data_IF_725780631748
#
_entry.id   IF_725780631748
#
_cell.length_a   1.000
_cell.length_b   1.000
_cell.length_c   1.000
_cell.angle_alpha   90.00
_cell.angle_beta   90.00
_cell.angle_gamma   90.00
#
_symmetry.space_group_name_H-M   'P 1'
#
loop_
_entity.id
_entity.type
_entity.pdbx_description
1 polymer ?
#
# COMPACT_ATOMS: atom_id res chain seq x y z
N UNK A 1 5.17 53.21 -36.00
CA UNK A 1 6.05 51.99 -36.30
C UNK A 1 5.10 50.74 -35.88
N UNK A 2 4.59 50.16 -36.61
CA UNK A 2 3.89 48.93 -36.58
C UNK A 2 4.41 47.93 -35.99
N UNK A 3 4.19 47.11 -35.00
CA UNK A 3 4.41 46.03 -35.12
C UNK A 3 3.45 44.46 -35.75
N UNK A 4 4.63 43.82 -36.63
CA UNK A 4 3.47 42.74 -37.02
C UNK A 4 2.80 42.17 -36.26
N UNK A 5 2.22 41.28 -36.13
CA UNK A 5 0.98 40.11 -35.69
C UNK A 5 1.79 38.80 -35.90
N UNK A 6 2.39 38.43 -34.80
CA UNK A 6 3.03 36.80 -35.00
C UNK A 6 1.55 35.88 -35.66
N UNK A 7 2.22 35.70 -36.47
CA UNK A 7 1.30 33.89 -37.06
C UNK A 7 1.10 32.88 -35.98
N UNK A 8 -0.08 32.51 -35.40
CA UNK A 8 -0.26 31.69 -34.86
C UNK A 8 0.28 30.33 -35.57
N UNK A 9 1.10 29.91 -35.75
CA UNK A 9 1.35 28.50 -36.10
C UNK A 9 0.01 27.03 -35.45
N UNK A 10 -0.68 26.97 -36.06
CA UNK A 10 -2.19 26.16 -36.13
C UNK A 10 -1.23 24.73 -36.10
N UNK A 11 -1.36 24.15 -35.04
CA UNK A 11 -1.38 22.32 -34.48
C UNK A 11 -2.45 22.21 -34.57
N UNK A 12 -3.08 21.16 -35.45
CA UNK A 12 -3.80 20.10 -35.45
C UNK A 12 -3.51 19.55 -34.53
N UNK A 13 -3.94 19.55 -33.34
CA UNK A 13 -3.59 18.68 -32.33
C UNK A 13 -5.27 17.61 -32.31
N UNK A 14 -5.55 16.72 -32.44
CA UNK A 14 -6.23 15.39 -32.17
C UNK A 14 -6.65 15.86 -30.83
N UNK A 15 -7.50 16.88 -29.83
CA UNK A 15 -7.65 17.10 -28.97
C UNK A 15 -8.38 15.78 -28.10
N UNK A 16 -7.43 15.09 -26.90
CA UNK A 16 -8.14 14.26 -26.62
C UNK A 16 -8.57 14.99 -25.19
N UNK A 17 -9.40 15.40 -25.38
CA UNK A 17 -10.78 16.42 -24.96
C UNK A 17 -10.98 15.39 -23.59
N UNK A 18 -10.61 15.60 -22.40
CA UNK A 18 -10.72 14.80 -20.89
C UNK A 18 -12.09 15.35 -20.76
N UNK A 19 -13.19 14.54 -20.49
CA UNK A 19 -14.69 14.78 -19.93
C UNK A 19 -14.63 15.16 -18.39
N UNK A 20 -15.76 15.37 -18.35
CA UNK A 20 -15.52 16.33 -17.11
C UNK A 20 -15.53 15.79 -16.13
N UNK A 21 -15.90 14.29 -15.67
CA UNK A 21 -15.61 13.10 -15.24
C UNK A 21 -14.39 13.18 -15.23
N UNK A 22 -13.59 12.49 -15.81
CA UNK A 22 -12.02 12.29 -16.06
C UNK A 22 -11.24 13.34 -15.24
N UNK A 23 -11.66 14.79 -15.65
CA UNK A 23 -11.38 16.04 -14.49
C UNK A 23 -11.48 15.92 -13.54
N UNK A 24 -12.50 15.95 -13.03
CA UNK A 24 -13.03 15.86 -11.54
C UNK A 24 -12.22 14.89 -10.92
N UNK A 25 -11.85 13.60 -11.12
CA UNK A 25 -11.14 12.81 -10.27
C UNK A 25 -9.54 12.82 -10.65
N UNK A 26 -9.07 13.25 -11.86
CA UNK A 26 -7.68 13.80 -11.62
C UNK A 26 -7.42 14.86 -10.70
N UNK A 27 -7.86 15.59 -10.94
CA UNK A 27 -8.40 17.01 -9.95
C UNK A 27 -8.00 16.50 -8.47
N UNK A 28 -8.60 15.63 -8.02
CA UNK A 28 -8.68 14.60 -6.56
C UNK A 28 -7.42 14.29 -6.10
N UNK A 29 -7.09 13.32 -7.74
CA UNK A 29 -5.53 12.61 -7.72
C UNK A 29 -4.78 13.56 -7.34
N UNK A 30 -4.94 14.71 -7.73
CA UNK A 30 -3.79 15.83 -7.88
C UNK A 30 -3.91 16.34 -6.58
N UNK A 31 -5.07 17.03 -5.80
CA UNK A 31 -5.04 17.38 -4.61
C UNK A 31 -4.51 16.31 -3.30
N UNK A 32 -5.06 15.08 -3.73
CA UNK A 32 -4.54 14.31 -2.62
C UNK A 32 -3.07 13.43 -2.48
N UNK A 33 -2.87 13.48 -4.13
CA UNK A 33 -0.95 13.86 -4.05
C UNK A 33 -0.41 15.23 -3.17
N UNK A 34 -0.55 16.03 -3.41
CA UNK A 34 0.22 17.21 -2.98
C UNK A 34 -0.01 17.01 -1.39
N UNK A 35 -1.49 16.45 -0.78
CA UNK A 35 -1.43 16.40 0.70
C UNK A 35 -0.12 15.02 1.13
N UNK A 36 -0.48 14.07 0.29
CA UNK A 36 0.10 12.67 0.69
C UNK A 36 1.76 13.24 0.60
N UNK A 37 2.41 14.42 -0.25
CA UNK A 37 3.80 14.46 -0.51
C UNK A 37 4.16 15.65 0.26
N UNK A 38 3.15 16.39 1.12
CA UNK A 38 3.82 17.18 2.57
C UNK A 38 5.23 16.67 2.61
N UNK A 39 6.32 17.74 2.87
CA UNK A 39 7.42 17.37 3.42
C UNK A 39 7.96 18.50 4.70
N UNK A 40 6.94 18.17 6.24
CA UNK A 40 6.82 18.80 6.98
C UNK A 40 8.54 18.84 7.74
N UNK A 41 9.64 17.98 7.56
CA UNK A 41 10.84 18.38 7.85
C UNK A 41 11.86 18.97 6.69
N UNK A 42 11.46 19.13 5.69
CA UNK A 42 11.91 20.04 4.40
C UNK A 42 13.21 19.17 4.13
N UNK A 43 13.01 17.43 3.94
CA UNK A 43 14.27 17.06 3.89
C UNK A 43 14.23 16.86 2.36
N UNK A 44 13.37 17.24 1.60
CA UNK A 44 13.15 17.00 0.01
C UNK A 44 12.76 15.54 -0.48
N UNK A 45 12.90 14.73 0.47
CA UNK A 45 13.10 13.40 0.57
C UNK A 45 11.54 12.82 -0.60
N UNK A 46 10.35 13.57 0.00
CA UNK A 46 9.18 13.13 -0.80
C UNK A 46 8.97 13.70 -1.98
N UNK A 47 9.47 14.97 -2.13
CA UNK A 47 9.40 15.41 -3.80
C UNK A 47 10.01 14.70 -4.28
N UNK A 48 11.21 13.83 -4.34
CA UNK A 48 12.16 12.90 -5.20
C UNK A 48 11.10 12.04 -5.34
N UNK A 49 10.80 11.58 -4.18
CA UNK A 49 9.90 9.87 -4.58
C UNK A 49 8.77 10.24 -5.08
N UNK A 50 7.77 11.17 -5.13
CA UNK A 50 6.75 11.68 -5.86
C UNK A 50 7.26 11.68 -7.44
N UNK A 51 8.53 12.80 -7.41
CA UNK A 51 8.71 13.19 -8.90
C UNK A 51 9.16 11.25 -9.61
N UNK A 52 9.41 10.50 -8.74
CA UNK A 52 10.26 9.30 -9.54
C UNK A 52 8.57 8.50 -9.79
N UNK A 53 7.61 8.17 -9.22
CA UNK A 53 6.47 7.62 -8.65
C UNK A 53 5.93 7.94 -10.00
N UNK A 54 5.56 9.79 -9.71
CA UNK A 54 4.56 10.52 -11.19
C UNK A 54 4.54 10.23 -12.33
N UNK A 55 6.52 10.11 -12.66
CA UNK A 55 6.83 9.89 -13.57
C UNK A 55 6.47 8.12 -14.21
N UNK A 56 6.79 7.45 -13.42
CA UNK A 56 6.11 6.16 -14.25
C UNK A 56 5.02 5.72 -14.01
N UNK A 57 3.89 6.28 -13.43
CA UNK A 57 2.31 6.47 -13.44
C UNK A 57 1.95 7.18 -14.61
N UNK A 58 2.35 8.11 -15.34
CA UNK A 58 1.95 9.50 -15.96
C UNK A 58 1.15 10.26 -15.65
N UNK A 59 0.57 10.06 -14.37
CA UNK A 59 -0.96 10.28 -13.82
C UNK A 59 -0.87 10.41 -12.47
N UNK A 60 -1.49 10.97 -11.44
CA UNK A 60 -1.70 11.26 -10.27
C UNK A 60 -1.67 9.54 -9.37
N UNK A 61 -0.39 9.63 -8.56
CA UNK A 61 -0.62 8.50 -8.06
C UNK A 61 -1.08 7.92 -7.31
N UNK A 62 -1.91 8.51 -6.75
CA UNK A 62 -3.32 8.10 -5.66
C UNK A 62 -4.43 8.02 -6.45
N UNK A 63 -4.58 8.26 -7.30
CA UNK A 63 -5.51 8.21 -8.41
C UNK A 63 -5.43 6.83 -9.28
N UNK A 64 -4.10 6.80 -9.81
CA UNK A 64 -3.74 5.28 -10.38
C UNK A 64 -3.66 4.04 -9.24
N UNK A 65 -3.42 4.36 -8.15
CA UNK A 65 -3.66 3.17 -7.05
C UNK A 65 -4.65 2.91 -7.13
N UNK A 66 -5.70 3.95 -6.65
CA UNK A 66 -7.61 3.72 -6.60
C UNK A 66 -8.23 3.34 -7.78
N UNK A 67 -7.87 3.43 -9.09
CA UNK A 67 -8.49 2.97 -9.89
C UNK A 67 -7.72 1.75 -10.49
N UNK A 68 -6.50 0.90 -10.08
CA UNK A 68 -6.26 -0.46 -10.10
C UNK A 68 -6.78 -1.09 -8.87
N UNK A 69 -6.99 -0.35 -7.74
CA UNK A 69 -7.86 -1.37 -6.60
C UNK A 69 -9.18 -1.31 -7.03
N UNK A 70 -10.10 -0.08 -7.36
CA UNK A 70 -11.48 -0.28 -7.60
C UNK A 70 -11.66 -1.56 -8.48
N UNK A 71 -10.65 -1.39 -9.65
CA UNK A 71 -10.81 -2.82 -11.09
C UNK A 71 -10.25 -3.92 -10.53
N UNK A 72 -9.71 -4.07 -9.43
CA UNK A 72 -9.50 -5.42 -9.04
C UNK A 72 -9.96 -5.88 -7.81
N UNK A 73 -10.77 -5.30 -7.05
CA UNK A 73 -11.48 -5.82 -5.69
C UNK A 73 -13.05 -5.64 -5.82
N UNK A 74 -13.56 -6.73 -5.60
CA UNK A 74 -15.30 -6.99 -5.37
C UNK A 74 -15.76 -7.16 -4.47
N UNK A 75 -16.72 -7.15 -3.55
CA UNK A 75 -17.17 -8.16 -2.69
C UNK A 75 -17.11 -8.84 -2.28
N UNK A 76 -16.20 -9.55 -0.93
CA UNK A 76 -15.91 -10.87 -0.31
C UNK A 76 -14.87 -11.25 -0.67
N UNK A 77 -13.96 -10.39 -1.63
CA UNK A 77 -12.28 -10.90 -2.26
C UNK A 77 -11.39 -10.27 -0.91
N UNK A 78 -10.34 -11.28 -0.74
CA UNK A 78 -9.31 -11.14 -0.15
C UNK A 78 -8.64 -9.99 -0.34
N UNK A 79 -8.26 -8.91 0.59
CA UNK A 79 -6.81 -7.94 0.61
C UNK A 79 -6.04 -8.15 1.70
N UNK A 80 -4.96 -8.50 0.88
CA UNK A 80 -3.91 -8.37 2.19
C UNK A 80 -2.58 -7.00 2.16
N UNK A 81 -2.89 -6.71 3.10
CA UNK A 81 -2.02 -5.65 3.51
C UNK A 81 -0.72 -5.81 4.72
N UNK A 82 0.29 -5.72 3.78
CA UNK A 82 1.53 -6.29 4.82
C UNK A 82 1.64 -4.84 5.38
N UNK A 83 2.34 -4.80 6.65
CA UNK A 83 2.86 -3.88 7.89
C UNK A 83 3.15 -4.29 8.66
N UNK A 84 3.71 -3.49 9.60
CA UNK A 84 4.47 -3.41 10.76
C UNK A 84 6.04 -3.11 10.87
N UNK A 85 6.40 -2.14 10.25
CA UNK A 85 7.92 -1.93 10.13
C UNK A 85 8.17 -1.81 11.74
N UNK A 86 9.17 -1.93 12.43
CA UNK A 86 9.54 -1.71 13.60
C UNK A 86 10.88 -0.97 13.82
N UNK A 87 10.54 0.02 14.83
CA UNK A 87 10.99 1.41 15.41
C UNK A 87 11.98 1.24 16.20
N UNK A 88 13.70 1.17 16.01
CA UNK A 88 14.51 1.21 17.27
C UNK A 88 14.19 2.38 17.73
N UNK A 89 14.67 2.28 19.45
CA UNK A 89 15.30 1.18 20.35
C UNK A 89 14.16 0.11 20.73
N UNK A 90 12.85 0.60 20.66
CA UNK A 90 11.65 0.42 21.22
C UNK A 90 11.68 -1.08 21.19
N UNK A 91 11.55 -1.33 19.34
CA UNK A 91 11.29 -2.35 18.92
C UNK A 91 10.03 -3.04 18.91
N UNK A 92 9.30 -1.62 18.90
CA UNK A 92 7.62 -1.76 18.62
C UNK A 92 7.56 -1.74 17.38
N UNK A 93 5.87 -1.72 16.29
CA UNK A 93 5.39 -1.47 15.39
C UNK A 93 5.55 0.04 15.39
N UNK A 94 6.13 0.79 13.91
CA UNK A 94 5.44 1.92 13.98
C UNK A 94 3.84 2.59 13.88
N UNK A 95 3.87 3.45 14.31
CA UNK A 95 2.23 3.99 14.58
C UNK A 95 1.88 4.51 13.26
N UNK A 96 2.43 4.78 12.46
CA UNK A 96 1.41 5.47 11.13
C UNK A 96 1.10 4.26 10.29
N UNK A 97 2.25 3.58 9.74
CA UNK A 97 2.18 2.34 9.32
C UNK A 97 0.77 1.82 9.47
N UNK A 98 0.56 1.30 11.03
CA UNK A 98 0.37 0.51 11.87
C UNK A 98 -1.55 1.24 11.81
N UNK A 99 -1.17 2.55 12.43
CA UNK A 99 -3.20 3.11 12.11
C UNK A 99 -3.71 3.33 10.55
N UNK A 100 -2.92 3.16 10.18
CA UNK A 100 -3.08 3.69 8.42
C UNK A 100 -3.36 2.35 8.01
N UNK A 101 -3.14 0.93 8.17
CA UNK A 101 -3.25 -0.26 7.45
C UNK A 101 -4.55 -0.80 8.57
N UNK A 102 -5.17 -0.17 9.30
CA UNK A 102 -6.48 -0.22 10.25
C UNK A 102 -7.32 0.57 9.62
N UNK A 103 -7.24 1.28 9.45
CA UNK A 103 -8.16 2.87 8.94
C UNK A 103 -9.02 2.13 7.41
N UNK A 104 -7.41 1.61 6.80
CA UNK A 104 -7.57 1.43 4.85
C UNK A 104 -8.77 -0.14 5.28
N UNK A 105 -7.92 -1.24 6.43
CA UNK A 105 -8.71 -1.86 5.86
C UNK A 105 -9.97 -1.89 6.50
N UNK A 106 -10.26 -1.25 7.41
CA UNK A 106 -11.70 -0.91 7.14
C UNK A 106 -12.16 0.11 6.38
N UNK A 107 -12.19 1.23 5.49
CA UNK A 107 -12.20 0.98 4.47
C UNK A 107 -12.57 0.57 3.03
N UNK A 108 -11.80 -0.48 3.52
CA UNK A 108 -11.83 -1.54 2.12
C UNK A 108 -13.22 -2.69 2.10
N UNK A 109 -13.66 -2.72 3.69
CA UNK A 109 -14.79 -3.30 4.38
C UNK A 109 -15.73 -2.48 4.03
N UNK A 110 -16.19 -1.42 4.37
CA UNK A 110 -17.11 -0.45 4.01
C UNK A 110 -17.09 -0.13 2.70
N UNK A 111 -16.26 0.33 1.74
CA UNK A 111 -16.65 0.66 0.45
C UNK A 111 -16.48 -0.33 -0.31
N UNK A 112 -15.80 -1.66 -0.08
CA UNK A 112 -15.70 -2.54 -1.26
C UNK A 112 -16.65 -4.05 -1.04
N UNK A 113 -16.91 -4.01 0.47
CA UNK A 113 -16.92 -5.43 0.86
C UNK A 113 -16.53 -6.10 0.94
N UNK A 114 -14.51 -5.78 0.78
CA UNK A 114 -14.12 -6.56 1.00
C UNK A 114 -13.35 -7.45 2.02
N UNK A 115 -12.50 -8.33 1.91
CA UNK A 115 -11.92 -9.16 3.62
C UNK A 115 -10.32 -9.12 3.59
N UNK A 116 -10.33 -7.55 4.31
CA UNK A 116 -9.12 -7.33 4.18
C UNK A 116 -8.16 -8.68 5.71
N UNK A 117 -6.99 -8.67 5.08
CA UNK A 117 -6.43 -9.89 5.86
C UNK A 117 -4.54 -9.17 6.60
N UNK A 118 -4.64 -8.31 7.40
CA UNK A 118 -3.28 -7.57 7.79
C UNK A 118 -2.27 -8.89 7.88
N UNK A 119 -0.80 -8.47 7.12
CA UNK A 119 0.36 -9.20 7.52
C UNK A 119 1.52 -8.43 8.06
N UNK A 120 1.48 -9.21 9.09
CA UNK A 120 2.75 -8.31 10.28
C UNK A 120 3.26 -9.30 11.12
N UNK A 121 4.36 -9.17 11.57
CA UNK A 121 5.19 -9.93 12.19
C UNK A 121 4.79 -10.28 13.83
N UNK A 122 4.92 -11.52 14.57
CA UNK A 122 4.52 -12.16 14.88
C UNK A 122 4.25 -11.09 16.61
N UNK A 123 5.13 -10.30 16.80
CA UNK A 123 5.19 -9.76 18.06
C UNK A 123 4.15 -8.29 18.18
N UNK A 124 3.38 -7.96 16.92
CA UNK A 124 2.72 -6.93 16.28
C UNK A 124 1.02 -7.45 16.30
N UNK A 125 0.93 -9.02 16.36
CA UNK A 125 -0.40 -9.17 15.98
C UNK A 125 -1.63 -9.00 17.32
N UNK A 126 -1.13 -9.02 18.32
CA UNK A 126 -1.93 -8.47 19.66
C UNK A 126 -2.09 -6.76 19.59
N UNK A 127 -1.67 -6.36 18.91
CA UNK A 127 -1.62 -4.61 18.43
C UNK A 127 -2.53 -4.62 17.87
N UNK A 128 -2.51 -5.21 16.97
CA UNK A 128 -3.52 -5.07 15.74
C UNK A 128 -4.90 -5.85 16.01
N UNK A 129 -5.35 -6.59 16.63
CA UNK A 129 -6.04 -7.52 16.58
C UNK A 129 -6.96 -6.04 18.52
N UNK A 130 -6.39 -5.30 18.70
CA UNK A 130 -6.99 -4.42 19.73
C UNK A 130 -7.20 -3.53 18.90
N UNK A 131 -6.25 -2.88 18.08
CA UNK A 131 -6.53 -1.70 17.04
C UNK A 131 -7.85 -1.89 16.16
N UNK A 132 -8.10 -3.14 15.55
CA UNK A 132 -9.31 -3.65 14.69
C UNK A 132 -10.44 -3.56 15.16
N UNK A 133 -10.29 -3.91 16.37
CA UNK A 133 -11.76 -3.88 17.23
C UNK A 133 -11.90 -2.55 17.67
N UNK A 134 -11.53 -1.52 18.11
CA UNK A 134 -11.17 -0.20 18.26
C UNK A 134 -12.07 0.42 17.20
N UNK A 135 -12.25 0.11 15.68
CA UNK A 135 -12.27 0.87 14.89
C UNK A 135 -13.57 -0.03 14.37
N UNK A 136 -14.32 -0.97 15.07
CA UNK A 136 -15.54 -1.82 15.12
C UNK A 136 -15.22 -2.76 13.87
N UNK A 137 -14.25 -3.40 13.85
CA UNK A 137 -13.96 -4.65 13.06
C UNK A 137 -13.75 -5.90 13.80
N UNK A 138 -13.80 -7.08 13.97
CA UNK A 138 -13.70 -8.22 14.30
C UNK A 138 -12.85 -8.46 13.66
N UNK A 139 -11.54 -8.95 14.44
CA UNK A 139 -10.71 -9.51 14.41
C UNK A 139 -10.16 -11.22 14.57
N UNK A 140 -9.41 -11.55 13.58
CA UNK A 140 -9.46 -12.91 13.17
C UNK A 140 -8.37 -13.42 13.05
N UNK A 141 -7.78 -14.55 13.76
CA UNK A 141 -6.80 -15.17 13.21
C UNK A 141 -6.83 -16.45 12.51
N UNK A 142 -7.91 -17.18 12.43
CA UNK A 142 -8.46 -17.93 11.67
C UNK A 142 -8.98 -17.27 10.31
N UNK A 143 -8.04 -17.62 9.07
CA UNK A 143 -8.63 -16.49 7.84
C UNK A 143 -9.86 -17.24 7.51
N UNK A 144 -10.12 -18.48 7.95
CA UNK A 144 -11.44 -18.89 6.82
C UNK A 144 -13.03 -18.23 7.66
N UNK A 145 -12.92 -18.43 9.25
CA UNK A 145 -13.54 -17.16 9.97
C UNK A 145 -13.67 -16.01 9.53
N UNK A 146 -12.34 -15.52 9.00
CA UNK A 146 -12.36 -14.24 8.70
C UNK A 146 -12.82 -13.56 7.23
N UNK A 147 -12.52 -14.86 6.51
CA UNK A 147 -13.40 -15.04 5.18
C UNK A 147 -15.45 -14.87 5.06
N UNK A 148 -15.57 -16.09 6.25
CA UNK A 148 -17.29 -15.71 5.99
C UNK A 148 -17.59 -14.64 6.72
N UNK A 149 -17.46 -14.01 8.03
CA UNK A 149 -18.12 -12.96 8.86
C UNK A 149 -18.21 -11.78 8.16
N UNK A 150 -18.80 -11.10 8.67
CA UNK A 150 -18.80 -9.71 8.05
C UNK A 150 -18.30 -8.67 9.02
N UNK A 151 -18.05 -7.40 8.57
CA UNK A 151 -16.97 -6.57 8.96
C UNK A 151 -15.65 -7.32 10.23
N UNK A 152 -15.28 -8.36 9.28
CA UNK A 152 -14.24 -8.99 9.71
C UNK A 152 -12.81 -8.56 9.15
N UNK A 153 -11.73 -8.75 9.76
CA UNK A 153 -9.76 -8.02 9.63
C UNK A 153 -9.23 -9.95 9.87
N UNK A 154 -8.94 -10.06 9.04
CA UNK A 154 -7.93 -11.25 9.06
C UNK A 154 -6.43 -10.65 9.61
N UNK A 155 -5.75 -11.43 10.68
CA UNK A 155 -4.49 -10.86 11.22
C UNK A 155 -3.40 -12.44 10.84
N UNK A 156 -2.75 -11.86 9.98
CA UNK A 156 -1.45 -13.51 10.37
C UNK A 156 -0.18 -12.84 10.47
N UNK A 157 0.47 -13.71 10.96
CA UNK A 157 1.76 -13.38 11.87
C UNK A 157 2.65 -13.75 10.07
N UNK A 158 3.77 -13.28 10.17
CA UNK A 158 4.95 -13.53 9.23
C UNK A 158 5.99 -13.28 9.51
N UNK A 159 6.65 -14.40 9.25
CA UNK A 159 8.05 -14.56 9.39
C UNK A 159 9.23 -13.77 9.69
N UNK A 160 10.27 -13.48 10.16
CA UNK A 160 11.23 -13.07 10.37
C UNK A 160 12.08 -13.90 10.28
N UNK A 161 12.10 -15.27 9.74
CA UNK A 161 13.06 -16.03 9.26
C UNK A 161 13.03 -15.75 7.86
N UNK A 162 14.53 -15.68 7.07
CA UNK A 162 14.62 -15.78 5.82
C UNK A 162 14.44 -16.78 4.96
N UNK A 163 14.71 -17.89 5.60
CA UNK A 163 14.57 -19.25 5.18
C UNK A 163 13.40 -19.92 5.21
N UNK A 164 12.54 -19.48 6.34
CA UNK A 164 10.82 -19.76 6.02
C UNK A 164 10.12 -18.93 5.30
N UNK A 165 10.78 -17.78 5.28
CA UNK A 165 9.96 -16.92 4.40
C UNK A 165 8.73 -17.13 3.02
N UNK A 166 10.11 -17.79 2.10
CA UNK A 166 9.60 -18.87 1.11
C UNK A 166 8.23 -19.78 0.79
N UNK A 167 8.33 -20.33 1.94
CA UNK A 167 7.74 -21.56 2.06
C UNK A 167 6.40 -21.16 2.83
N UNK A 168 6.42 -20.15 3.92
CA UNK A 168 5.30 -19.89 4.53
C UNK A 168 4.51 -18.73 3.19
N UNK A 169 5.28 -17.93 2.11
CA UNK A 169 4.80 -17.01 1.38
C UNK A 169 3.81 -17.84 0.32
N UNK A 170 4.17 -18.78 -0.35
CA UNK A 170 3.79 -19.92 -1.06
C UNK A 170 2.82 -20.72 -0.19
N UNK A 171 2.33 -21.10 0.45
CA UNK A 171 1.30 -21.63 1.54
C UNK A 171 0.24 -20.42 1.71
N UNK A 172 0.35 -19.71 2.15
CA UNK A 172 -0.47 -18.51 2.32
C UNK A 172 -1.17 -18.23 0.96
N UNK A 173 -0.82 -17.71 0.18
CA UNK A 173 -0.94 -17.65 -1.62
C UNK A 173 -1.73 -18.61 -1.73
N UNK A 174 -1.17 -20.00 -1.66
CA UNK A 174 -2.37 -20.97 -1.92
C UNK A 174 -3.41 -21.21 -1.15
N UNK A 175 -3.15 -20.78 -0.02
CA UNK A 175 -4.83 -20.82 0.73
C UNK A 175 -5.34 -20.17 0.72
N UNK A 176 -5.03 -18.90 0.40
CA UNK A 176 -5.70 -17.46 -0.10
C UNK A 176 -5.09 -16.45 -0.65
N UNK A 177 -5.55 -16.71 -2.21
CA UNK A 177 -4.94 -15.94 -3.04
C UNK A 177 -5.76 -14.55 -3.18
N UNK A 178 -5.10 -13.30 -2.64
CA UNK A 178 -5.97 -12.18 -2.70
C UNK A 178 -5.81 -11.50 -3.99
N UNK A 179 -7.01 -10.78 -4.14
CA UNK A 179 -7.47 -9.84 -5.55
C UNK A 179 -6.22 -8.69 -5.56
N UNK A 180 -6.23 -8.10 -4.04
CA UNK A 180 -4.97 -6.94 -4.72
C UNK A 180 -4.01 -7.22 -3.01
N UNK A 181 -2.92 -6.64 -2.71
CA UNK A 181 -1.98 -6.38 -2.24
C UNK A 181 -1.27 -5.16 -1.62
N UNK A 182 -1.35 -4.56 -0.59
CA UNK A 182 -1.21 -3.05 -0.13
C UNK A 182 0.04 -3.08 0.63
N UNK A 183 0.62 -2.40 0.53
CA UNK A 183 2.36 -2.23 1.30
C UNK A 183 2.14 -1.33 1.74
N UNK A 184 2.12 -1.01 3.68
CA UNK A 184 1.75 0.06 3.93
C UNK A 184 3.12 0.27 5.13
N UNK A 185 4.35 0.96 5.12
CA UNK A 185 5.33 1.09 6.09
C UNK A 185 5.82 -0.04 6.09
N UNK A 186 6.14 -1.07 5.06
CA UNK A 186 6.48 -2.67 5.40
C UNK A 186 8.02 -2.81 4.78
N UNK A 187 8.70 -3.13 5.72
CA UNK A 187 10.06 -2.98 4.90
C UNK A 187 10.44 -3.81 4.07
N UNK A 188 11.52 -3.92 2.81
CA UNK A 188 11.85 -4.41 2.33
C UNK A 188 13.44 -4.83 2.33
N UNK A 189 13.87 -5.49 1.71
CA UNK A 189 15.22 -5.85 1.69
C UNK A 189 16.26 -5.74 0.78
N UNK A 190 17.66 -4.88 0.51
CA UNK A 190 18.13 -4.40 -0.46
C UNK A 190 19.02 -5.62 -1.19
N UNK A 191 19.18 -5.29 -2.33
CA UNK A 191 20.30 -6.64 -3.13
C UNK A 191 20.59 -7.50 -2.72
N UNK A 192 21.31 -7.36 -1.13
CA UNK A 192 22.11 -8.08 -0.55
C UNK A 192 21.02 -9.08 0.46
N UNK A 193 20.06 -8.07 0.57
CA UNK A 193 18.95 -9.06 1.41
C UNK A 193 18.92 -8.75 2.97
N UNK A 194 19.39 -7.22 3.09
CA UNK A 194 19.58 -6.29 4.12
C UNK A 194 18.27 -5.30 4.44
N UNK A 195 17.67 -5.11 5.51
CA UNK A 195 16.84 -4.53 5.66
C UNK A 195 17.49 -3.32 6.72
N UNK A 196 17.17 -2.16 6.18
CA UNK A 196 17.75 -1.08 6.98
C UNK A 196 16.60 0.17 7.17
N UNK A 197 16.96 0.61 8.27
CA UNK A 197 15.90 1.81 8.58
C UNK A 197 16.15 3.30 7.64
N UNK A 198 15.60 4.30 7.93
CA UNK A 198 16.20 5.75 7.05
C UNK A 198 17.23 6.21 7.30
N UNK A 199 17.69 5.74 8.77
CA UNK A 199 19.55 6.21 9.36
C UNK A 199 20.53 4.85 8.76
N UNK A 200 19.97 4.17 7.62
CA UNK A 200 21.07 2.94 7.45
C UNK A 200 21.47 1.85 8.30
N UNK A 201 20.75 1.99 9.81
CA UNK A 201 20.46 0.68 10.58
C UNK A 201 20.07 -0.58 10.22
N UNK A 202 20.62 -1.64 10.32
CA UNK A 202 20.56 -2.89 10.04
C UNK A 202 19.59 -3.32 10.79
N UNK A 203 18.11 -3.19 10.47
CA UNK A 203 17.17 -4.25 11.29
C UNK A 203 16.45 -5.22 10.80
N UNK A 204 17.43 -6.22 10.26
CA UNK A 204 17.02 -7.34 9.16
C UNK A 204 16.58 -8.63 10.34
N UNK A 205 17.06 -8.50 11.21
CA UNK A 205 16.21 -9.31 12.53
C UNK A 205 15.12 -8.96 13.29
N UNK A 206 14.79 -8.12 13.11
CA UNK A 206 13.53 -7.52 13.35
C UNK A 206 12.57 -7.40 12.64
N UNK A 207 12.85 -7.63 11.14
CA UNK A 207 10.95 -6.84 10.41
C UNK A 207 10.78 -8.40 10.15
N UNK A 208 9.76 -8.34 9.82
CA UNK A 208 9.16 -9.68 8.63
C UNK A 208 9.34 -9.78 7.60
N UNK A 209 9.64 -10.34 7.11
CA UNK A 209 9.91 -11.15 5.43
C UNK A 209 9.23 -11.13 4.23
N UNK A 210 7.69 -9.52 4.56
CA UNK A 210 6.70 -9.15 3.96
C UNK A 210 7.25 -9.41 2.36
N UNK A 211 8.04 -8.56 2.25
CA UNK A 211 8.70 -8.50 0.60
C UNK A 211 8.74 -9.79 -0.08
N UNK A 212 9.17 -11.15 0.46
CA UNK A 212 8.71 -12.10 -0.17
C UNK A 212 7.92 -12.74 -0.40
N UNK A 213 6.66 -12.64 0.61
CA UNK A 213 5.15 -12.38 0.37
C UNK A 213 5.01 -11.67 -1.12
N UNK A 214 4.43 -10.69 -0.99
CA UNK A 214 5.27 -9.76 -1.88
C UNK A 214 5.39 -10.18 -3.34
N UNK A 215 6.63 -10.56 -3.55
CA UNK A 215 7.45 -10.91 -4.66
C UNK A 215 6.77 -12.14 -5.08
N UNK A 216 5.95 -13.10 -4.21
CA UNK A 216 5.07 -14.15 -4.83
C UNK A 216 3.86 -13.50 -4.97
N UNK A 217 3.23 -12.95 -4.89
CA UNK A 217 2.02 -12.77 -5.07
C UNK A 217 2.15 -11.55 -6.20
N UNK A 218 2.95 -10.41 -6.64
CA UNK A 218 3.56 -10.38 -7.90
C UNK A 218 3.93 -10.99 -8.98
N UNK A 219 5.16 -12.39 -8.90
CA UNK A 219 5.02 -13.43 -9.59
C UNK A 219 3.31 -14.09 -10.06
N UNK A 220 2.21 -14.41 -9.22
CA UNK A 220 1.01 -14.58 -9.62
C UNK A 220 0.32 -13.44 -10.43
N UNK A 221 0.67 -12.71 -10.42
CA UNK A 221 0.06 -11.61 -11.19
C UNK A 221 -0.84 -10.56 -10.13
N UNK A 222 -0.90 -10.87 -8.96
CA UNK A 222 -1.94 -9.85 -7.90
C UNK A 222 -1.57 -8.40 -8.41
N UNK A 223 -2.56 -7.50 -8.71
CA UNK A 223 -1.99 -6.06 -8.68
C UNK A 223 -1.38 -5.82 -7.04
N UNK A 224 -0.48 -4.95 -6.69
CA UNK A 224 -0.09 -4.29 -5.75
C UNK A 224 0.16 -2.54 -6.19
N UNK A 225 0.11 -2.23 -4.79
CA UNK A 225 0.34 -0.67 -4.47
C UNK A 225 0.98 -0.58 -3.37
N UNK A 226 2.12 0.53 -3.17
CA UNK A 226 2.86 0.64 -1.36
C UNK A 226 2.77 1.93 -1.27
N UNK A 227 2.56 1.68 0.04
CA UNK A 227 2.71 3.53 0.57
C UNK A 227 4.36 3.56 1.59
N UNK A 228 5.01 4.61 1.49
CA UNK A 228 6.19 4.50 2.21
C UNK A 228 7.11 5.63 1.97
N UNK A 229 7.75 6.20 2.48
CA UNK A 229 8.70 7.39 2.51
C UNK A 229 9.97 6.48 2.86
#
# INVERSE_FOLDING_TARGET
MTIPAAKVCGAEKGENTMTRDELEKRNVGENLDAIMCLDPRGYGVCRILYAGSRAYTGEPTAMHAAEALCKAIHPGDPVYILVGFVLLPHKVPEMDGSVSAILLARSLVLAFGAKPIIVCPQDSVEAFKKCGNVVGLHVYEDLDTAMELPLSLGVVAFTKDKAKAPAQAKALADKILPAAVISVEACGGNAKGVYHNAVGKDVTALEAKSDVLWNELRARGVPNVAIGD
#
